data_IF_433703001853
#
_entry.id   IF_433703001853
#
_cell.length_a   1.000
_cell.length_b   1.000
_cell.length_c   1.000
_cell.angle_alpha   90.00
_cell.angle_beta   90.00
_cell.angle_gamma   90.00
#
_symmetry.space_group_name_H-M   'P 1'
#
loop_
_entity.id
_entity.type
_entity.pdbx_description
1 polymer ?
#
# COMPACT_ATOMS: atom_id res chain seq x y z
N UNK A 1 1.79 -22.06 -22.39
CA UNK A 1 0.65 -22.34 -22.94
C UNK A 1 -0.26 -22.16 -22.27
N UNK A 2 -0.18 -22.70 -20.57
CA UNK A 2 -0.98 -22.66 -19.21
C UNK A 2 -1.13 -21.20 -18.63
N UNK A 3 0.23 -20.60 -19.05
CA UNK A 3 0.28 -19.25 -18.25
C UNK A 3 -0.24 -17.94 -19.20
N UNK A 4 -0.29 -18.61 -20.59
CA UNK A 4 -1.26 -17.75 -21.45
C UNK A 4 -2.54 -18.14 -21.40
N UNK A 5 -3.41 -19.05 -21.13
CA UNK A 5 -4.55 -19.21 -20.73
C UNK A 5 -4.66 -19.09 -19.03
N UNK A 6 -3.88 -18.67 -18.34
CA UNK A 6 -4.18 -18.18 -17.08
C UNK A 6 -4.06 -16.74 -16.81
N UNK A 7 -3.28 -16.04 -17.90
CA UNK A 7 -2.83 -14.52 -17.83
C UNK A 7 -4.55 -13.86 -18.11
N UNK A 8 -5.17 -14.14 -18.80
CA UNK A 8 -6.60 -13.08 -18.98
C UNK A 8 -7.56 -13.33 -17.86
N UNK A 9 -8.08 -14.34 -17.52
CA UNK A 9 -8.68 -14.85 -15.87
C UNK A 9 -7.81 -14.33 -14.67
N UNK A 10 -6.55 -13.87 -14.61
CA UNK A 10 -5.90 -14.18 -13.27
C UNK A 10 -5.49 -12.26 -13.49
N UNK A 11 -5.01 -11.78 -14.96
CA UNK A 11 -4.99 -10.61 -15.06
C UNK A 11 -6.22 -9.64 -14.60
N UNK A 12 -7.49 -10.04 -14.95
CA UNK A 12 -9.30 -9.58 -14.72
C UNK A 12 -9.09 -9.54 -13.32
N UNK A 13 -8.68 -10.98 -12.76
CA UNK A 13 -8.97 -11.17 -11.52
C UNK A 13 -8.38 -9.98 -10.72
N UNK A 14 -6.72 -10.15 -10.68
CA UNK A 14 -5.87 -8.93 -10.63
C UNK A 14 -6.27 -8.21 -10.66
N UNK A 15 -7.00 -7.16 -11.65
CA UNK A 15 -7.28 -5.91 -12.00
C UNK A 15 -8.56 -5.86 -11.27
N UNK A 16 -9.28 -6.42 -11.26
CA UNK A 16 -10.75 -6.80 -10.43
C UNK A 16 -10.89 -6.54 -9.30
N UNK A 17 -10.05 -5.29 -8.24
CA UNK A 17 -10.08 -5.62 -6.82
C UNK A 17 -10.74 -6.82 -6.48
N UNK A 18 -10.21 -8.04 -6.51
CA UNK A 18 -10.46 -8.99 -5.08
C UNK A 18 -9.19 -9.66 -4.82
N UNK A 19 -9.05 -9.61 -3.73
CA UNK A 19 -8.13 -9.90 -2.73
C UNK A 19 -7.46 -11.56 -3.54
N UNK A 20 -9.14 -12.28 -4.04
CA UNK A 20 -8.97 -13.55 -4.11
C UNK A 20 -7.95 -13.68 -5.56
N UNK A 21 -8.12 -12.98 -6.42
CA UNK A 21 -6.72 -13.50 -7.70
C UNK A 21 -5.65 -13.65 -7.00
N UNK A 22 -4.96 -11.77 -6.42
CA UNK A 22 -3.73 -12.23 -5.52
C UNK A 22 -3.64 -13.41 -4.81
N UNK A 23 -4.16 -14.05 -3.74
CA UNK A 23 -3.64 -15.00 -2.94
C UNK A 23 -3.51 -16.37 -3.90
N UNK A 24 -4.49 -16.19 -5.11
CA UNK A 24 -4.27 -17.39 -6.17
C UNK A 24 -3.04 -17.22 -6.97
N UNK A 25 -2.53 -16.14 -7.59
CA UNK A 25 -1.44 -15.79 -7.67
C UNK A 25 -0.35 -16.45 -6.57
N UNK A 26 -0.29 -15.88 -5.19
CA UNK A 26 0.72 -16.20 -4.66
C UNK A 26 0.84 -17.46 -4.01
N UNK A 27 -0.47 -18.62 -4.36
CA UNK A 27 -0.80 -20.19 -4.08
C UNK A 27 0.21 -20.60 -5.53
N UNK A 28 0.09 -20.11 -6.52
CA UNK A 28 0.42 -20.92 -7.95
C UNK A 28 2.12 -20.33 -7.64
N UNK A 29 2.69 -19.59 -7.63
CA UNK A 29 4.00 -19.08 -7.57
C UNK A 29 4.66 -20.38 -6.41
N UNK A 30 4.15 -20.30 -5.17
CA UNK A 30 4.70 -20.57 -4.15
C UNK A 30 4.57 -22.46 -4.59
N UNK A 31 3.03 -22.94 -5.27
CA UNK A 31 3.66 -23.92 -5.68
C UNK A 31 4.56 -24.22 -6.87
N UNK A 32 4.96 -23.42 -7.79
CA UNK A 32 6.44 -23.64 -8.88
C UNK A 32 7.05 -23.70 -7.89
N UNK A 33 7.68 -22.60 -7.56
CA UNK A 33 8.17 -23.10 -5.89
C UNK A 33 9.16 -24.24 -5.58
N UNK A 34 7.78 -24.73 -5.36
CA UNK A 34 7.85 -26.16 -4.67
C UNK A 34 8.73 -27.60 -5.08
N UNK A 35 8.96 -26.96 -6.35
CA UNK A 35 9.88 -28.02 -7.46
C UNK A 35 10.68 -27.16 -8.48
N UNK A 36 10.52 -26.12 -8.78
CA UNK A 36 11.55 -25.07 -9.13
C UNK A 36 11.46 -23.93 -9.25
N UNK A 37 12.50 -23.68 -8.31
CA UNK A 37 12.90 -22.14 -7.50
C UNK A 37 12.71 -21.18 -8.61
N UNK A 38 14.04 -21.22 -9.45
CA UNK A 38 14.42 -20.58 -10.74
C UNK A 38 13.19 -20.27 -11.50
N UNK A 39 12.06 -21.16 -12.22
CA UNK A 39 11.30 -20.86 -12.95
C UNK A 39 10.02 -20.34 -11.85
N UNK A 40 10.22 -20.11 -10.90
CA UNK A 40 8.94 -19.40 -10.20
C UNK A 40 9.34 -17.79 -9.95
N UNK A 41 10.40 -17.50 -9.70
CA UNK A 41 11.43 -16.20 -10.11
C UNK A 41 11.17 -16.01 -11.02
N UNK A 42 11.17 -16.46 -12.69
CA UNK A 42 11.21 -15.62 -13.70
C UNK A 42 9.89 -15.13 -13.94
N UNK A 43 8.90 -16.82 -13.78
CA UNK A 43 7.23 -16.14 -13.85
C UNK A 43 7.08 -14.72 -13.15
N UNK A 44 7.57 -14.46 -11.73
CA UNK A 44 6.85 -13.31 -10.61
C UNK A 44 7.87 -12.34 -11.48
N UNK A 45 8.73 -12.33 -11.98
CA UNK A 45 9.90 -11.14 -11.95
C UNK A 45 9.16 -10.60 -13.70
N UNK A 46 8.76 -11.62 -14.67
CA UNK A 46 8.26 -11.11 -16.01
C UNK A 46 6.79 -10.49 -15.83
N UNK A 47 5.95 -11.40 -15.00
CA UNK A 47 4.78 -10.79 -14.55
C UNK A 47 4.97 -9.00 -13.71
N UNK A 48 5.63 -8.93 -12.85
CA UNK A 48 5.54 -7.46 -11.94
C UNK A 48 6.79 -6.70 -13.08
N UNK A 49 7.53 -6.93 -13.99
CA UNK A 49 8.13 -5.99 -14.82
C UNK A 49 7.20 -5.67 -15.74
N UNK A 50 6.11 -6.58 -16.33
CA UNK A 50 4.71 -5.88 -17.14
C UNK A 50 3.93 -5.46 -16.65
N UNK A 51 3.90 -5.53 -15.54
CA UNK A 51 2.93 -4.54 -14.67
C UNK A 51 3.57 -3.01 -14.32
N UNK A 52 5.06 -2.99 -14.38
CA UNK A 52 5.65 -1.65 -14.18
C UNK A 52 5.73 -1.68 -12.61
N UNK A 53 5.60 -2.94 -11.62
CA UNK A 53 5.75 -2.86 -9.92
C UNK A 53 7.06 -2.41 -9.87
N UNK A 54 7.13 -1.80 -8.84
CA UNK A 54 8.39 -0.89 -8.24
C UNK A 54 8.34 -1.21 -6.23
N UNK A 55 8.23 -2.94 -6.35
CA UNK A 55 8.45 -2.95 -5.22
C UNK A 55 8.92 -2.92 -4.22
N UNK A 56 10.35 -2.52 -4.61
CA UNK A 56 10.98 -2.24 -3.31
C UNK A 56 10.68 -0.59 -2.43
N UNK A 57 9.60 0.14 -3.60
CA UNK A 57 9.04 1.56 -2.95
C UNK A 57 8.04 0.99 -1.82
N UNK A 58 7.32 -0.19 -2.27
CA UNK A 58 6.30 -0.43 -1.07
C UNK A 58 6.90 -1.21 0.00
N UNK A 59 8.21 -1.72 -0.15
CA UNK A 59 8.89 -2.51 1.27
C UNK A 59 9.28 -1.70 2.01
N UNK A 60 10.14 0.00 1.20
CA UNK A 60 10.39 0.95 1.71
C UNK A 60 9.78 2.13 2.79
N UNK A 61 8.22 1.83 2.14
CA UNK A 61 6.92 2.51 2.75
C UNK A 61 6.63 1.49 3.76
N UNK A 62 6.19 0.38 3.71
CA UNK A 62 5.65 -0.30 5.21
C UNK A 62 7.04 -0.24 6.11
N UNK A 63 8.48 -0.62 6.05
CA UNK A 63 8.89 -0.37 7.08
C UNK A 63 8.89 1.23 7.77
N UNK A 64 8.98 2.28 6.92
CA UNK A 64 8.98 3.70 7.52
C UNK A 64 7.36 3.79 8.24
N UNK A 65 6.50 3.17 8.11
CA UNK A 65 5.08 3.38 8.75
C UNK A 65 5.18 2.34 9.81
N UNK A 66 5.36 0.99 9.80
CA UNK A 66 6.13 0.35 11.09
C UNK A 66 6.81 1.00 12.32
N UNK A 67 8.01 1.73 11.41
CA UNK A 67 8.78 2.14 12.78
C UNK A 67 8.14 3.82 12.92
N UNK A 68 7.57 4.60 12.26
CA UNK A 68 7.01 5.96 12.59
C UNK A 68 5.79 5.67 12.95
N UNK A 69 5.01 4.65 13.06
CA UNK A 69 3.66 4.39 14.31
C UNK A 69 3.66 3.01 15.29
N UNK A 70 5.03 3.31 15.81
CA UNK A 70 5.15 2.17 16.91
C UNK A 70 5.13 2.48 17.73
N UNK A 71 3.99 1.72 18.52
CA UNK A 71 3.54 2.33 19.54
C UNK A 71 2.13 2.24 19.36
N UNK A 72 1.34 2.88 18.36
CA UNK A 72 0.07 3.27 18.15
C UNK A 72 -0.83 2.50 18.00
N UNK A 73 -2.51 2.09 18.52
CA UNK A 73 -2.93 1.14 18.27
C UNK A 73 -3.75 1.74 17.40
N UNK A 74 -4.96 1.02 16.05
CA UNK A 74 -6.40 1.35 15.69
C UNK A 74 -7.25 1.76 16.62
N UNK A 75 -8.53 1.91 15.55
CA UNK A 75 -9.70 1.83 16.85
C UNK A 75 -10.17 0.24 17.16
N UNK A 76 -9.91 -0.41 16.77
CA UNK A 76 -9.99 -2.50 17.31
C UNK A 76 -8.93 -2.23 18.64
N UNK A 77 -8.17 -1.66 18.59
CA UNK A 77 -7.14 -1.72 19.89
C UNK A 77 -5.86 -2.81 19.17
N UNK A 78 -5.79 -2.61 17.59
CA UNK A 78 -4.61 -3.77 17.17
C UNK A 78 -3.51 -2.33 17.10
N UNK A 79 -2.44 -3.59 16.72
CA UNK A 79 -0.98 -2.42 16.32
C UNK A 79 -1.25 -2.13 14.72
N UNK A 80 -1.35 -0.38 14.81
CA UNK A 80 -1.73 0.34 14.13
C UNK A 80 -1.25 0.19 12.79
N UNK A 81 0.43 -0.52 12.52
CA UNK A 81 0.80 -0.66 11.28
C UNK A 81 -0.16 -2.07 10.64
N UNK A 82 -0.46 -2.98 11.32
CA UNK A 82 -1.23 -4.47 11.21
C UNK A 82 -2.69 -3.61 11.10
N UNK A 83 -3.38 -3.13 11.76
CA UNK A 83 -4.37 -3.33 11.78
C UNK A 83 -5.05 -2.35 10.99
N UNK A 84 -4.37 -0.77 10.71
CA UNK A 84 -5.10 0.03 9.90
C UNK A 84 -4.18 0.01 8.74
N UNK A 85 -2.83 0.46 8.74
CA UNK A 85 -1.96 0.63 7.26
C UNK A 85 -1.77 -0.52 6.23
N UNK A 86 -0.98 -1.40 7.02
CA UNK A 86 -1.33 -2.55 6.21
C UNK A 86 -2.57 -3.04 5.70
N UNK A 87 -3.61 -2.89 5.92
CA UNK A 87 -5.18 -3.83 5.45
C UNK A 87 -5.60 -2.78 4.39
N UNK A 88 -5.26 -1.21 4.59
CA UNK A 88 -4.96 0.04 3.24
C UNK A 88 -4.95 -0.48 2.33
N UNK A 89 -3.03 -0.33 2.35
CA UNK A 89 -2.47 -0.89 1.38
C UNK A 89 -2.88 -2.52 0.54
N UNK A 90 -3.52 -3.36 1.53
CA UNK A 90 -3.71 -5.18 0.91
C UNK A 90 -5.37 -4.29 -0.11
N UNK A 91 -5.81 -3.34 0.21
CA UNK A 91 -7.45 -3.05 -0.60
C UNK A 91 -6.54 -2.19 -1.96
N UNK A 92 -5.48 -1.75 -1.87
CA UNK A 92 -4.83 -0.98 -3.31
C UNK A 92 -4.15 -1.88 -3.97
N UNK A 93 -4.41 -1.69 -4.83
CA UNK A 93 -3.70 -2.64 -6.20
C UNK A 93 -2.18 -2.69 -6.55
N UNK A 94 -2.16 -1.27 -7.25
CA UNK A 94 -1.16 -1.35 -8.04
C UNK A 94 0.55 -0.47 -6.93
N UNK A 95 1.67 -0.95 -7.11
CA UNK A 95 2.54 -0.48 -6.65
C UNK A 95 2.48 1.07 -5.48
N UNK A 96 2.44 1.98 -6.60
CA UNK A 96 2.00 3.56 -6.32
C UNK A 96 1.04 3.88 -5.07
N UNK A 97 0.13 3.36 -5.54
CA UNK A 97 -1.10 3.42 -4.41
C UNK A 97 -0.91 2.85 -3.00
N UNK A 98 -0.23 1.43 -3.29
CA UNK A 98 -0.02 0.51 -2.23
C UNK A 98 1.34 1.56 -1.61
N UNK A 99 2.31 1.69 -2.08
CA UNK A 99 3.39 3.04 -1.30
C UNK A 99 2.83 4.10 -0.51
N UNK A 100 1.84 5.03 -1.57
CA UNK A 100 1.40 6.09 -0.59
C UNK A 100 0.44 5.57 0.51
N UNK A 101 -0.40 4.21 0.60
CA UNK A 101 -1.16 3.60 1.28
C UNK A 101 -0.64 3.63 2.74
N UNK A 102 0.90 2.91 2.30
CA UNK A 102 1.58 2.83 3.98
C UNK A 102 1.92 3.92 4.48
N UNK A 103 1.93 5.09 4.05
CA UNK A 103 2.46 6.33 3.96
C UNK A 103 1.39 7.48 4.63
N UNK A 104 0.04 7.31 4.05
CA UNK A 104 -0.78 8.16 3.59
C UNK A 104 -1.17 9.17 5.61
N UNK A 105 -0.73 7.81 6.47
CA UNK A 105 -1.15 8.72 7.81
C UNK A 105 0.49 9.34 8.42
N UNK A 106 1.46 8.99 7.74
CA UNK A 106 2.55 9.57 8.49
C UNK A 106 3.04 10.64 8.37
N UNK A 107 2.30 11.40 7.83
CA UNK A 107 1.88 12.94 8.17
C UNK A 107 0.97 13.57 9.28
N UNK A 108 -0.19 12.76 9.45
CA UNK A 108 -1.25 13.34 9.83
C UNK A 108 -1.19 12.87 11.44
N UNK A 109 -0.45 11.43 11.86
CA UNK A 109 -0.77 10.68 13.33
C UNK A 109 0.57 10.54 13.32
N UNK A 110 1.86 11.34 12.94
CA UNK A 110 3.15 11.00 13.50
C UNK A 110 3.80 12.66 13.65
N UNK A 111 4.91 13.07 14.20
CA UNK A 111 5.51 14.53 14.23
C UNK A 111 6.20 14.35 13.30
N UNK A 112 6.24 14.18 11.78
CA UNK A 112 6.71 14.02 10.53
C UNK A 112 6.35 14.65 9.75
N UNK A 113 6.57 15.64 8.68
CA UNK A 113 6.21 16.19 7.43
C UNK A 113 6.08 15.10 6.25
N UNK A 114 5.40 15.84 4.78
CA UNK A 114 5.49 14.91 4.41
C UNK A 114 6.57 14.81 3.37
N UNK A 115 7.72 16.15 3.42
CA UNK A 115 8.94 16.02 3.27
C UNK A 115 9.95 15.45 3.83
N UNK A 116 9.87 15.31 5.00
CA UNK A 116 10.36 14.01 5.78
C UNK A 116 10.43 12.98 5.14
N UNK A 117 8.71 12.42 5.19
CA UNK A 117 8.64 10.82 4.91
C UNK A 117 9.11 10.79 3.19
N UNK A 118 9.23 11.62 2.16
CA UNK A 118 9.79 11.41 0.78
C UNK A 118 11.31 11.52 1.29
N UNK A 119 12.34 12.53 1.82
CA UNK A 119 13.04 11.80 2.27
C UNK A 119 13.67 10.73 2.92
N UNK A 120 12.88 10.22 3.80
CA UNK A 120 13.49 9.35 4.46
C UNK A 120 13.18 7.93 2.72
N UNK A 121 12.06 7.86 2.37
CA UNK A 121 11.98 7.03 1.63
C UNK A 121 13.11 6.94 0.63
N UNK A 122 13.56 8.21 -0.21
CA UNK A 122 14.74 8.02 -0.60
C UNK A 122 15.96 7.59 -0.15
N UNK A 123 16.21 7.84 1.30
CA UNK A 123 17.40 7.33 1.63
C UNK A 123 17.56 5.71 1.84
N UNK A 124 15.88 5.30 2.03
CA UNK A 124 15.81 3.51 2.33
C UNK A 124 16.00 3.60 0.91
N UNK A 125 15.49 3.41 0.12
CA UNK A 125 15.79 3.22 -1.50
C UNK A 125 17.01 2.92 -1.79
N UNK A 126 18.19 4.32 -1.52
CA UNK A 126 19.27 4.48 -1.83
C UNK A 126 20.01 3.45 -0.99
N UNK A 127 19.91 2.92 -0.05
CA UNK A 127 20.26 1.91 1.01
C UNK A 127 19.43 0.47 0.59
N UNK A 128 18.37 -0.17 0.22
CA UNK A 128 18.25 -0.91 -0.88
C UNK A 128 18.89 -1.15 -1.87
N UNK A 129 19.18 -0.05 -2.77
CA UNK A 129 19.84 -0.20 -4.07
C UNK A 129 21.07 -0.33 -3.63
N UNK A 130 21.84 -0.04 -2.70
CA UNK A 130 23.50 -0.42 -2.48
C UNK A 130 23.84 -1.65 -1.80
N UNK A 131 22.31 -2.51 -1.07
CA UNK A 131 22.21 -3.75 -0.74
C UNK A 131 22.19 -5.02 -1.77
N UNK A 132 23.49 -5.62 -2.18
CA UNK A 132 23.06 -6.65 -3.78
C UNK A 132 23.04 -8.55 -2.81
N UNK A 133 22.92 -8.50 -1.79
CA UNK A 133 22.79 -9.40 -1.03
C UNK A 133 21.62 -9.97 -0.17
N UNK A 134 20.74 -8.51 -0.68
CA UNK A 134 19.28 -8.50 0.03
C UNK A 134 18.92 -7.42 0.91
N UNK A 135 17.96 -7.40 1.44
CA UNK A 135 17.72 -6.72 2.79
C UNK A 135 17.00 -7.20 3.73
N UNK A 136 17.57 -7.74 4.96
CA UNK A 136 17.02 -9.02 5.82
C UNK A 136 15.54 -8.83 6.72
N UNK A 137 15.62 -7.35 6.23
CA UNK A 137 13.71 -7.43 6.92
C UNK A 137 12.40 -7.30 5.67
N UNK A 138 13.24 -7.73 4.80
CA UNK A 138 11.79 -7.78 3.30
C UNK A 138 11.16 -8.53 3.56
N UNK A 139 11.35 -10.02 4.36
CA UNK A 139 11.06 -11.12 5.20
C UNK A 139 9.83 -11.01 5.91
N UNK A 140 10.01 -9.91 7.11
CA UNK A 140 9.00 -9.45 7.73
C UNK A 140 7.67 -8.69 7.42
N UNK A 141 8.11 -8.48 5.67
CA UNK A 141 6.41 -7.70 5.25
C UNK A 141 5.90 -8.49 4.20
N UNK A 142 6.70 -9.65 3.71
CA UNK A 142 6.45 -10.26 2.61
C UNK A 142 5.12 -10.97 2.97
N UNK A 143 4.36 -11.20 3.70
CA UNK A 143 2.94 -11.87 3.89
C UNK A 143 1.77 -10.78 3.80
N UNK A 144 2.11 -9.57 4.44
CA UNK A 144 1.57 -8.33 4.68
C UNK A 144 1.65 -7.71 3.18
N UNK A 145 2.69 -7.29 2.56
CA UNK A 145 2.63 -6.94 1.30
C UNK A 145 2.18 -7.75 -0.07
N UNK A 146 2.12 -8.95 0.15
CA UNK A 146 1.41 -9.68 -0.54
C UNK A 146 2.09 -9.64 -2.04
N UNK A 147 3.34 -8.93 -2.45
CA UNK A 147 4.10 -9.38 -3.43
C UNK A 147 5.20 -9.36 -2.87
N UNK A 148 6.58 -9.77 -4.40
CA UNK A 148 7.85 -10.34 -3.76
C UNK A 148 8.32 -9.02 -3.93
N UNK A 149 9.29 -8.68 -3.33
CA UNK A 149 11.12 -7.82 -3.48
C UNK A 149 11.24 -8.28 -5.34
N UNK A 150 11.63 -7.38 -5.97
CA UNK A 150 11.98 -7.69 -7.48
C UNK A 150 13.51 -7.73 -7.00
N UNK A 151 13.75 -8.69 -8.12
CA UNK A 151 15.31 -8.74 -8.11
C UNK A 151 16.28 -7.70 -8.58
N UNK A 152 15.73 -7.02 -9.27
CA UNK A 152 16.42 -5.93 -9.66
C UNK A 152 15.89 -4.46 -9.28
N UNK A 153 16.71 -3.50 -8.54
CA UNK A 153 15.72 -2.67 -8.40
C UNK A 153 15.37 -1.61 -9.58
N UNK A 154 14.33 -1.22 -9.16
CA UNK A 154 13.83 -0.34 -10.25
C UNK A 154 13.70 0.83 -9.83
N UNK A 155 14.11 2.17 -9.61
CA UNK A 155 14.55 3.19 -9.74
C UNK A 155 12.81 4.10 -9.73
N UNK A 156 12.53 5.24 -9.08
CA UNK A 156 11.42 5.73 -8.73
C UNK A 156 11.71 7.07 -9.81
N UNK A 157 10.92 7.73 -10.89
CA UNK A 157 11.26 8.65 -11.87
C UNK A 157 10.79 9.82 -11.30
N UNK A 158 11.13 10.70 -11.67
CA UNK A 158 11.20 12.27 -11.34
C UNK A 158 9.69 12.75 -11.09
N UNK A 159 9.11 12.01 -12.07
CA UNK A 159 7.16 12.04 -11.93
C UNK A 159 6.91 11.49 -11.22
N UNK A 160 7.04 10.14 -11.14
CA UNK A 160 6.53 9.41 -10.09
C UNK A 160 6.74 9.67 -8.44
N UNK A 161 7.97 10.09 -8.22
CA UNK A 161 8.66 11.34 -6.80
C UNK A 161 7.38 12.50 -6.87
N UNK A 162 7.06 13.02 -7.63
CA UNK A 162 6.38 14.18 -7.41
C UNK A 162 4.58 13.83 -7.59
N UNK A 163 4.46 12.46 -7.97
CA UNK A 163 3.02 12.11 -7.58
C UNK A 163 2.74 11.74 -6.56
N UNK A 164 3.55 10.72 -6.14
CA UNK A 164 3.54 10.33 -4.43
C UNK A 164 3.68 11.54 -3.36
N UNK A 165 4.64 12.62 -3.39
CA UNK A 165 4.57 13.62 -3.05
C UNK A 165 3.02 14.73 -2.66
N UNK A 166 2.69 14.63 -3.71
CA UNK A 166 1.16 15.40 -4.26
C UNK A 166 0.48 14.65 -2.95
N UNK A 167 0.32 13.10 -3.27
CA UNK A 167 -0.80 12.90 -3.20
C UNK A 167 -0.95 12.75 -1.64
N UNK A 168 0.09 12.59 -1.18
CA UNK A 168 0.87 12.71 0.65
C UNK A 168 0.18 13.73 1.06
N UNK A 169 0.51 15.15 0.24
CA UNK A 169 0.20 16.18 0.95
C UNK A 169 -1.14 16.58 0.66
N UNK A 170 -2.17 15.69 -0.74
CA UNK A 170 -3.87 15.91 -0.26
C UNK A 170 -3.86 14.87 0.69
N UNK A 171 -3.27 13.73 1.18
CA UNK A 171 -4.04 13.13 1.81
C UNK A 171 -3.89 13.74 2.92
N UNK A 172 -2.89 14.65 3.78
CA UNK A 172 -2.86 15.20 4.70
C UNK A 172 -3.70 16.47 5.21
N UNK A 173 -4.92 15.57 6.02
CA UNK A 173 -5.80 16.57 6.56
C UNK A 173 -5.44 18.05 7.22
N UNK A 174 -4.55 17.94 8.46
CA UNK A 174 -4.07 18.31 9.29
C UNK A 174 -3.49 19.75 8.23
N UNK A 175 -3.50 20.33 7.10
CA UNK A 175 -2.76 20.97 6.62
C UNK A 175 -4.28 21.55 5.78
N UNK A 176 -5.69 21.36 5.77
CA UNK A 176 -7.03 21.74 5.38
C UNK A 176 -7.41 23.11 6.74
N UNK A 177 -7.88 24.02 5.87
CA UNK A 177 -8.60 25.00 7.14
C UNK A 177 -9.89 24.31 7.67
N UNK A 178 -10.21 23.29 6.62
CA UNK A 178 -11.65 22.46 7.13
C UNK A 178 -12.30 21.51 5.85
N UNK A 179 -12.77 20.70 6.64
CA UNK A 179 -13.12 19.19 5.92
C UNK A 179 -14.14 19.83 4.46
N UNK A 180 -14.41 20.45 3.96
CA UNK A 180 -14.96 21.20 2.84
C UNK A 180 -13.85 20.92 1.72
N UNK A 181 -12.98 22.48 2.72
CA UNK A 181 -11.77 22.52 1.51
C UNK A 181 -10.35 21.17 1.45
N UNK A 182 -10.66 20.27 2.63
CA UNK A 182 -9.86 18.98 2.40
C UNK A 182 -10.41 18.12 1.70
N UNK A 183 -11.31 17.76 1.31
CA UNK A 183 -12.36 17.07 0.30
C UNK A 183 -12.16 17.83 -1.16
N UNK A 184 -12.37 19.24 -1.92
CA UNK A 184 -12.01 19.46 -2.48
C UNK A 184 -10.52 19.54 -3.20
N UNK A 185 -9.94 19.04 -2.74
CA UNK A 185 -8.43 18.87 -2.59
C UNK A 185 -8.00 17.33 -3.03
N UNK A 186 -9.06 16.42 -3.56
CA UNK A 186 -8.47 15.56 -4.15
C UNK A 186 -9.09 15.42 -5.62
N UNK A 187 -9.40 16.80 -5.65
CA UNK A 187 -9.93 16.75 -7.42
C UNK A 187 -8.44 16.87 -8.35
N UNK A 188 -8.85 16.05 -9.42
CA UNK A 188 -7.71 15.96 -10.65
C UNK A 188 -6.44 14.62 -9.49
N UNK A 189 -6.30 14.33 -8.66
CA UNK A 189 -5.47 13.37 -8.03
C UNK A 189 -5.84 11.95 -7.59
N UNK A 190 -5.95 11.54 -8.77
CA UNK A 190 -6.44 9.87 -8.48
C UNK A 190 -5.46 9.51 -7.79
N UNK A 191 -4.33 9.48 -7.83
CA UNK A 191 -3.83 8.44 -6.52
C UNK A 191 -4.08 8.67 -5.13
N UNK A 192 -4.45 10.05 -4.79
CA UNK A 192 -4.85 10.05 -3.60
C UNK A 192 -6.25 10.05 -3.29
N UNK A 193 -7.21 9.96 -4.21
CA UNK A 193 -8.30 9.53 -4.36
C UNK A 193 -8.73 7.66 -3.93
N UNK A 194 -7.41 7.30 -4.97
CA UNK A 194 -8.13 5.73 -4.79
C UNK A 194 -7.67 5.68 -2.92
N UNK A 195 -6.33 6.13 -3.21
CA UNK A 195 -5.78 5.56 -1.23
C UNK A 195 -7.03 6.02 -0.52
N UNK A 196 -7.70 6.76 -0.41
CA UNK A 196 -9.02 7.87 0.42
C UNK A 196 -9.79 6.97 0.35
N UNK A 197 -10.48 6.55 -0.38
CA UNK A 197 -11.54 5.41 -0.89
C UNK A 197 -11.55 3.82 -0.37
N UNK A 198 -10.15 3.01 -0.27
CA UNK A 198 -9.53 2.08 0.15
C UNK A 198 -9.50 2.84 2.03
N UNK A 199 -9.22 4.19 2.37
CA UNK A 199 -9.02 4.48 3.99
C UNK A 199 -10.35 3.90 4.31
N UNK A 200 -11.07 4.76 3.78
CA UNK A 200 -12.77 5.21 4.26
C UNK A 200 -13.45 3.96 4.08
N UNK A 201 -12.98 2.89 2.68
CA UNK A 201 -13.99 1.36 2.99
C UNK A 201 -13.28 0.53 4.31
N UNK A 202 -12.39 0.59 4.29
CA UNK A 202 -11.35 0.23 6.05
C UNK A 202 -12.08 0.81 7.22
N UNK A 203 -11.72 2.22 6.98
CA UNK A 203 -13.25 2.61 8.28
C UNK A 203 -14.47 2.66 8.42
N UNK A 204 -14.85 2.02 7.59
CA UNK A 204 -16.55 1.85 7.34
C UNK A 204 -16.69 0.40 8.23
N UNK A 205 -16.05 -0.44 7.60
CA UNK A 205 -16.02 -1.67 8.61
C UNK A 205 -16.29 -2.05 9.74
N UNK A 206 -17.52 -1.65 10.78
CA UNK A 206 -17.05 -1.58 11.96
C UNK A 206 -17.69 -3.07 12.84
N UNK A 207 -17.34 -4.24 11.43
CA UNK A 207 -17.03 -5.82 12.20
C UNK A 207 -15.86 -5.37 12.74
N UNK A 208 -14.70 -4.95 12.89
CA UNK A 208 -13.57 -4.94 13.42
C UNK A 208 -13.48 -4.82 14.53
N UNK A 209 -14.56 -3.84 15.15
CA UNK A 209 -14.25 -2.96 16.58
C UNK A 209 -15.64 -3.89 17.15
N UNK A 210 -14.77 -4.09 18.19
CA UNK A 210 -15.73 -5.39 19.22
C UNK A 210 -16.89 -4.63 20.49
N UNK A 211 -17.00 -3.27 20.15
CA UNK A 211 -17.91 -2.50 21.12
C UNK A 211 -18.20 -1.35 19.99
N UNK A 212 -18.83 -1.54 19.46
CA UNK A 212 -18.80 0.16 18.06
C UNK A 212 -19.66 1.31 19.24
N UNK A 213 -19.33 2.15 19.64
CA UNK A 213 -19.95 3.53 19.78
C UNK A 213 -20.82 4.26 19.25
N UNK A 214 -21.88 4.67 19.66
CA UNK A 214 -22.48 6.65 18.65
C UNK A 214 -21.75 7.18 18.30
N UNK A 215 -20.38 7.31 18.76
CA UNK A 215 -19.14 7.79 17.92
C UNK A 215 -19.07 7.39 16.35
N UNK A 216 -18.89 6.16 17.05
CA UNK A 216 -18.40 5.01 15.63
C UNK A 216 -19.01 5.14 14.45
N UNK A 217 -20.93 5.05 15.04
CA UNK A 217 -21.42 5.13 14.17
C UNK A 217 -21.95 6.73 13.31
N UNK A 218 -21.71 7.30 14.03
CA UNK A 218 -21.41 8.95 13.26
C UNK A 218 -20.43 9.20 12.51
N UNK A 219 -19.64 8.61 13.04
CA UNK A 219 -18.19 8.41 11.67
C UNK A 219 -18.75 7.86 10.51
N UNK A 220 -19.37 6.66 10.53
CA UNK A 220 -19.99 5.82 9.30
C UNK A 220 -20.65 6.15 8.76
N UNK A 221 -21.44 7.41 8.85
CA UNK A 221 -22.43 8.12 8.01
C UNK A 221 -21.67 8.91 7.32
N UNK A 222 -20.68 9.68 8.07
CA UNK A 222 -19.89 10.57 7.30
C UNK A 222 -19.26 10.02 6.10
N UNK A 223 -18.55 8.34 6.65
CA UNK A 223 -17.45 8.26 5.53
C UNK A 223 -18.52 7.96 4.25
N UNK A 224 -19.79 7.25 4.66
CA UNK A 224 -20.61 6.59 3.44
C UNK A 224 -20.88 8.10 2.17
N UNK A 225 -20.86 9.64 3.11
CA UNK A 225 -21.23 10.83 2.59
C UNK A 225 -19.92 10.82 1.65
N UNK A 226 -18.82 10.49 2.19
CA UNK A 226 -17.66 11.11 1.38
C UNK A 226 -17.02 10.03 0.28
N UNK A 227 -17.57 8.77 0.68
CA UNK A 227 -17.17 8.13 -0.40
C UNK A 227 -18.27 7.99 -1.42
N UNK A 228 -19.32 8.49 -1.75
CA UNK A 228 -20.17 8.80 -2.52
C UNK A 228 -19.78 9.67 -3.47
#
# INVERSE_FOLDING_TARGET
ELLCQMSDPLMDSMLGFSGKGKRTYLKFIKYVASFDSKAAEEIRDGFEDALGYKNHAIYAAAHIAKEWHQGQVDKAGVDYFEGHLATVAQLCFDWKTKTVAFLHDAAEDTPHTVKEVIKEMKKMLKEIKSNTEGVEWFDEYEDIIGVFPNENYHPLTKKEWTEIEEALNVLNHNTALNRESYIQRFKGNELAIKVKLSDLRHNMDLSRIPSPTEKDYARLERYKSEYM
#
